data_IF_100887888017
#
_entry.id   IF_100887888017
#
_cell.length_a   1.000
_cell.length_b   1.000
_cell.length_c   1.000
_cell.angle_alpha   90.00
_cell.angle_beta   90.00
_cell.angle_gamma   90.00
#
_symmetry.space_group_name_H-M   'P 1'
#
loop_
_entity.id
_entity.type
_entity.pdbx_description
1 polymer ?
#
# COMPACT_ATOMS: atom_id res chain seq x y z
N UNK A 1 -12.76 -51.96 52.89
CA UNK A 1 -12.65 -50.38 53.16
C UNK A 1 -11.61 -49.91 52.01
N UNK A 2 -12.58 -49.02 51.06
CA UNK A 2 -11.79 -48.55 49.68
C UNK A 2 -11.33 -47.75 49.38
N UNK A 3 -9.89 -47.61 48.69
CA UNK A 3 -8.89 -46.45 48.50
C UNK A 3 -9.18 -46.09 47.09
N UNK A 4 -9.88 -45.13 47.18
CA UNK A 4 -10.06 -44.01 45.57
C UNK A 4 -8.99 -43.49 45.17
N UNK A 5 -8.29 -43.80 44.62
CA UNK A 5 -7.37 -42.88 43.34
C UNK A 5 -7.71 -41.78 42.78
N UNK A 6 -7.20 -40.15 43.18
CA UNK A 6 -8.09 -39.14 42.51
C UNK A 6 -6.80 -39.28 41.61
N UNK A 7 -7.04 -39.10 40.22
CA UNK A 7 -6.06 -38.99 39.39
C UNK A 7 -7.02 -37.30 38.77
N UNK A 8 -6.39 -36.46 39.24
CA UNK A 8 -6.25 -35.34 38.61
C UNK A 8 -6.11 -35.27 36.71
N UNK A 9 -7.23 -34.31 36.19
CA UNK A 9 -7.49 -33.97 34.92
C UNK A 9 -6.62 -32.31 34.56
N UNK A 10 -5.38 -33.18 34.69
CA UNK A 10 -4.43 -31.90 33.34
C UNK A 10 -5.17 -31.64 32.15
N UNK A 11 -5.85 -30.72 32.39
CA UNK A 11 -6.49 -30.06 30.49
C UNK A 11 -5.28 -29.00 30.45
N UNK A 12 -4.62 -29.83 29.67
CA UNK A 12 -3.35 -29.09 28.48
C UNK A 12 -4.41 -28.10 27.49
N UNK A 13 -4.51 -26.77 28.09
CA UNK A 13 -4.67 -25.74 27.74
C UNK A 13 -3.81 -25.32 26.00
N UNK A 14 -3.92 -25.78 25.33
CA UNK A 14 -3.68 -24.79 24.41
C UNK A 14 -4.16 -24.13 24.32
N UNK A 15 -3.14 -22.50 24.75
CA UNK A 15 -3.13 -21.54 24.04
C UNK A 15 -2.60 -21.13 22.74
N UNK A 16 -3.77 -21.72 21.73
CA UNK A 16 -3.38 -21.13 20.04
C UNK A 16 -3.24 -19.68 19.84
N UNK A 17 -1.83 -19.42 20.06
CA UNK A 17 -1.63 -18.08 19.64
C UNK A 17 -1.85 -17.56 18.98
N UNK A 18 -2.98 -16.53 19.20
CA UNK A 18 -3.50 -15.42 18.39
C UNK A 18 -2.94 -15.16 17.12
N UNK A 19 -3.39 -15.33 15.81
CA UNK A 19 -2.39 -14.66 14.84
C UNK A 19 -2.54 -12.94 15.57
N UNK A 20 -1.26 -12.12 15.64
CA UNK A 20 -1.39 -10.97 15.62
C UNK A 20 -2.44 -10.49 14.89
N UNK A 21 -3.54 -9.03 14.93
CA UNK A 21 -4.05 -8.87 13.53
C UNK A 21 -3.09 -7.96 13.07
N UNK A 22 -3.60 -7.76 11.95
CA UNK A 22 -2.49 -7.31 10.91
C UNK A 22 -2.34 -5.55 11.07
N UNK A 23 -1.58 -4.78 12.00
CA UNK A 23 -1.22 -3.56 12.20
C UNK A 23 -2.08 -1.96 11.14
N UNK A 24 -2.97 -1.38 11.66
CA UNK A 24 -3.33 -1.12 10.08
C UNK A 24 -2.05 0.17 10.11
N UNK A 25 -2.31 1.12 8.56
CA UNK A 25 -1.22 1.62 7.96
C UNK A 25 -0.95 2.85 8.75
N UNK A 26 -1.92 3.20 9.38
CA UNK A 26 -2.60 4.87 10.32
C UNK A 26 -1.82 3.88 11.60
N UNK A 27 -1.25 3.44 12.04
CA UNK A 27 -0.68 2.49 13.28
C UNK A 27 0.55 2.90 12.78
N UNK A 28 1.32 2.16 11.64
CA UNK A 28 2.62 2.18 11.48
C UNK A 28 3.15 3.50 11.27
N UNK A 29 2.26 4.16 10.56
CA UNK A 29 2.82 5.77 10.34
C UNK A 29 2.77 6.10 11.84
N UNK A 30 1.63 6.56 12.44
CA UNK A 30 1.85 7.05 13.80
C UNK A 30 3.11 6.37 14.77
N UNK A 31 3.47 5.15 14.34
CA UNK A 31 4.55 4.59 15.77
C UNK A 31 6.06 5.39 14.63
N UNK A 32 5.76 5.49 13.53
CA UNK A 32 7.34 6.04 12.49
C UNK A 32 7.34 7.31 13.31
N UNK A 33 6.25 8.40 13.66
CA UNK A 33 6.15 9.53 14.00
C UNK A 33 6.98 9.67 15.37
N UNK A 34 6.35 8.58 16.04
CA UNK A 34 6.67 8.63 17.61
C UNK A 34 8.11 8.32 17.87
N UNK A 35 8.95 7.32 16.75
CA UNK A 35 10.39 6.91 17.35
C UNK A 35 11.30 7.98 16.44
N UNK A 36 10.77 9.16 15.49
CA UNK A 36 11.48 9.77 14.86
C UNK A 36 11.10 10.89 15.69
N UNK A 37 10.24 11.38 16.60
CA UNK A 37 10.41 12.48 17.50
C UNK A 37 11.27 11.85 18.85
N UNK A 38 11.19 10.64 18.88
CA UNK A 38 12.81 9.85 20.03
C UNK A 38 13.78 9.99 19.77
N UNK A 39 14.45 10.14 18.40
CA UNK A 39 15.55 10.49 17.87
C UNK A 39 15.50 12.29 18.32
N UNK A 40 14.80 12.91 17.66
CA UNK A 40 15.05 14.25 17.61
C UNK A 40 15.30 14.47 19.39
N UNK A 41 14.28 13.71 20.32
CA UNK A 41 15.00 14.19 21.81
C UNK A 41 16.24 14.02 22.38
N UNK A 42 16.23 12.62 21.16
CA UNK A 42 17.85 12.51 21.99
C UNK A 42 19.31 12.61 20.98
N UNK A 43 18.61 13.54 20.17
CA UNK A 43 19.57 14.43 18.96
C UNK A 43 20.62 15.20 20.04
N UNK A 44 20.46 15.93 20.79
CA UNK A 44 20.96 17.12 21.78
C UNK A 44 22.53 16.71 22.35
N UNK A 45 22.24 15.27 22.73
CA UNK A 45 22.74 14.48 23.61
C UNK A 45 23.79 13.53 22.61
N UNK A 46 24.49 13.55 21.31
CA UNK A 46 25.10 13.11 20.44
C UNK A 46 25.97 12.59 20.86
N UNK A 47 27.06 13.44 21.61
CA UNK A 47 28.14 13.81 22.01
C UNK A 47 28.45 12.35 23.26
N UNK A 48 27.34 11.84 24.18
CA UNK A 48 26.89 10.97 24.67
C UNK A 48 27.27 9.67 23.61
N UNK A 49 28.34 8.78 24.55
CA UNK A 49 28.28 7.00 23.22
C UNK A 49 27.17 6.50 23.78
N UNK A 50 26.69 6.64 24.56
CA UNK A 50 25.47 5.69 25.13
C UNK A 50 24.07 6.34 24.33
N UNK A 51 24.47 7.30 24.34
CA UNK A 51 23.32 8.55 23.61
C UNK A 51 22.87 7.95 21.94
N UNK A 52 24.53 7.63 21.37
CA UNK A 52 24.93 7.33 19.86
C UNK A 52 24.76 6.20 19.56
N UNK A 53 24.35 4.90 20.61
CA UNK A 53 24.52 3.63 20.15
C UNK A 53 22.72 3.56 20.83
N UNK A 54 22.34 4.32 21.17
CA UNK A 54 20.54 4.36 21.17
C UNK A 54 20.10 5.27 19.95
N UNK A 55 20.43 6.39 19.35
CA UNK A 55 19.74 6.87 18.53
C UNK A 55 20.21 5.87 17.52
N UNK A 56 21.47 5.23 17.55
CA UNK A 56 21.89 4.64 15.98
C UNK A 56 20.68 3.36 16.00
N UNK A 57 20.40 2.57 17.36
CA UNK A 57 19.20 1.48 17.35
C UNK A 57 17.80 2.43 16.62
N UNK A 58 17.12 3.73 16.77
CA UNK A 58 16.22 3.99 16.50
C UNK A 58 16.02 4.08 15.11
N UNK A 59 17.30 4.70 14.51
CA UNK A 59 17.11 4.93 12.79
C UNK A 59 16.92 3.36 12.58
N UNK A 60 17.67 2.33 12.90
CA UNK A 60 17.51 0.86 12.29
C UNK A 60 16.16 0.54 12.40
N UNK A 61 15.43 0.73 13.47
CA UNK A 61 13.59 0.56 13.99
C UNK A 61 12.82 1.34 12.72
N UNK A 62 13.68 2.73 12.44
CA UNK A 62 12.76 3.72 11.71
C UNK A 62 13.12 3.06 9.98
N UNK A 63 14.08 2.66 9.33
CA UNK A 63 14.10 1.78 8.54
C UNK A 63 13.49 0.92 8.73
N UNK A 64 13.15 -0.11 9.45
CA UNK A 64 12.33 -1.33 9.20
C UNK A 64 11.08 -0.72 8.91
N UNK A 65 10.55 0.23 9.98
CA UNK A 65 8.81 0.97 9.35
C UNK A 65 9.15 1.32 8.31
N UNK A 66 9.79 1.98 7.23
CA UNK A 66 9.86 2.46 6.26
C UNK A 66 9.55 1.21 5.14
N UNK A 67 10.11 0.37 5.36
CA UNK A 67 10.14 -0.67 4.23
C UNK A 67 8.67 -1.83 4.55
N UNK A 68 7.88 -1.45 5.57
CA UNK A 68 7.16 -2.34 6.08
C UNK A 68 5.60 -1.22 5.51
N UNK A 69 5.74 -0.31 5.65
CA UNK A 69 4.85 1.34 5.28
C UNK A 69 4.22 1.06 3.79
N UNK A 70 5.68 1.45 3.19
CA UNK A 70 5.88 1.28 1.51
C UNK A 70 5.25 0.40 0.85
N UNK A 71 4.63 -0.95 0.81
CA UNK A 71 3.76 -1.66 0.17
C UNK A 71 2.51 -1.25 0.60
N UNK A 72 2.31 -0.21 1.61
CA UNK A 72 0.78 -0.25 2.25
C UNK A 72 0.26 1.51 1.70
N UNK A 73 1.20 2.17 1.41
CA UNK A 73 0.97 3.27 0.94
C UNK A 73 0.00 3.55 -0.22
N UNK A 74 -0.25 2.38 -1.38
CA UNK A 74 -0.90 2.17 -2.48
C UNK A 74 -2.24 2.69 -2.11
N UNK A 75 -2.52 1.97 -1.21
CA UNK A 75 -3.97 1.90 -1.26
C UNK A 75 -4.38 2.53 0.80
N UNK A 76 -3.51 3.47 0.80
CA UNK A 76 -3.84 4.42 2.04
C UNK A 76 -4.45 5.35 1.66
N UNK A 77 -5.18 6.09 2.54
CA UNK A 77 -5.74 7.53 2.90
C UNK A 77 -5.03 8.67 2.59
N UNK A 78 -5.20 9.83 1.43
CA UNK A 78 -4.44 10.21 1.01
C UNK A 78 -3.69 11.28 2.35
N UNK A 79 -4.62 11.94 3.59
CA UNK A 79 -4.08 12.35 4.54
C UNK A 79 -2.94 11.39 4.94
N UNK A 80 -2.93 9.63 4.75
CA UNK A 80 -1.84 9.43 5.50
C UNK A 80 -0.78 8.98 4.52
N UNK A 81 -1.00 9.90 3.59
CA UNK A 81 -0.37 9.30 2.59
C UNK A 81 0.87 10.64 2.73
N UNK A 82 0.22 12.14 2.54
CA UNK A 82 0.74 13.33 2.91
C UNK A 82 1.90 13.03 3.99
N UNK A 83 1.28 12.82 5.09
CA UNK A 83 2.09 12.68 6.48
C UNK A 83 2.86 11.73 6.62
N UNK A 84 3.03 10.65 5.90
CA UNK A 84 4.01 9.79 5.66
C UNK A 84 5.58 10.37 5.00
N UNK A 85 4.74 10.77 3.92
CA UNK A 85 6.02 11.67 2.92
C UNK A 85 6.62 12.79 3.33
N UNK A 86 5.67 13.82 4.23
CA UNK A 86 6.35 14.52 4.84
C UNK A 86 7.20 13.98 6.04
N UNK A 87 6.92 13.05 7.19
CA UNK A 87 7.63 12.44 7.88
C UNK A 87 8.94 11.92 7.51
N UNK A 88 8.74 11.12 5.96
CA UNK A 88 10.02 10.58 5.44
C UNK A 88 10.81 11.46 4.75
N UNK A 89 10.75 12.44 4.77
CA UNK A 89 11.87 13.67 3.79
C UNK A 89 12.80 13.91 5.31
N UNK A 90 11.70 14.00 6.19
CA UNK A 90 12.67 14.84 7.64
C UNK A 90 13.21 13.52 7.94
N UNK A 91 12.64 12.07 8.09
CA UNK A 91 13.62 11.44 8.91
C UNK A 91 14.84 11.17 8.11
N UNK A 92 14.76 11.38 6.44
CA UNK A 92 15.95 11.28 5.60
C UNK A 92 16.79 12.46 5.89
N UNK A 93 16.72 13.38 6.09
CA UNK A 93 17.34 14.77 6.34
C UNK A 93 17.84 14.52 7.86
N UNK A 94 17.30 14.02 8.62
CA UNK A 94 17.90 13.58 9.68
C UNK A 94 19.04 12.48 10.09
N UNK A 95 18.69 11.64 9.58
CA UNK A 95 18.99 10.26 9.83
C UNK A 95 20.74 10.94 9.05
N UNK A 96 20.57 11.23 7.84
CA UNK A 96 22.04 12.20 6.84
C UNK A 96 23.10 12.59 7.95
N UNK A 97 22.34 13.83 8.49
CA UNK A 97 22.98 14.76 9.19
C UNK A 97 24.03 14.03 10.75
N UNK A 98 22.89 13.08 11.11
CA UNK A 98 23.05 12.35 12.68
C UNK A 98 23.93 10.84 12.24
N UNK A 99 24.32 10.76 10.66
CA UNK A 99 25.16 9.74 10.95
C UNK A 99 26.42 10.66 10.27
N UNK A 100 26.71 11.49 9.74
CA UNK A 100 27.67 12.49 9.62
C UNK A 100 28.65 13.08 10.97
N UNK A 101 27.53 13.36 11.91
CA UNK A 101 28.06 14.03 13.14
C UNK A 101 28.60 12.54 14.03
N UNK A 102 28.01 11.61 13.74
CA UNK A 102 28.46 10.41 14.48
C UNK A 102 29.96 9.45 13.98
N UNK A 103 30.33 9.95 13.04
CA UNK A 103 31.41 9.28 12.16
C UNK A 103 32.41 10.51 12.63
N UNK A 104 32.00 11.34 12.79
CA UNK A 104 33.22 12.63 13.19
C UNK A 104 33.27 12.63 14.38
N UNK A 105 32.35 11.83 15.10
CA UNK A 105 32.93 12.07 16.94
C UNK A 105 33.03 10.48 16.99
N UNK A 106 32.82 9.67 16.15
CA UNK A 106 33.87 8.68 16.71
C UNK A 106 35.39 8.34 15.96
N UNK A 107 35.76 9.36 14.82
CA UNK A 107 36.74 9.55 14.33
C UNK A 107 37.73 10.48 15.32
N UNK A 108 37.21 11.68 16.03
CA UNK A 108 37.90 12.14 16.71
C UNK A 108 38.39 11.31 17.95
N UNK A 109 36.81 10.61 18.20
CA UNK A 109 37.62 9.56 19.72
C UNK A 109 38.79 8.54 19.24
N UNK A 110 39.01 7.89 18.32
CA UNK A 110 39.98 7.46 17.64
C UNK A 110 41.10 8.13 17.58
N UNK A 111 41.33 9.36 17.07
CA UNK A 111 42.61 10.21 16.95
C UNK A 111 43.34 10.56 18.16
N UNK A 112 42.57 10.85 19.28
CA UNK A 112 42.71 10.74 20.59
C UNK A 112 42.98 9.45 21.20
N UNK A 113 42.68 8.30 21.17
CA UNK A 113 43.24 7.12 21.56
C UNK A 113 44.74 7.05 21.09
N UNK A 114 44.80 6.92 19.54
CA UNK A 114 46.29 6.82 18.77
C UNK A 114 47.59 8.22 19.22
N UNK A 115 46.83 9.47 19.75
CA UNK A 115 48.27 10.44 20.14
C UNK A 115 48.19 9.99 21.60
N UNK A 116 47.88 9.35 22.61
CA UNK A 116 48.20 8.87 23.33
C UNK A 116 49.52 7.25 23.68
N UNK A 117 49.71 7.12 22.21
CA UNK A 117 50.43 5.73 22.39
C UNK A 117 51.93 6.40 22.28
N UNK A 118 52.36 7.13 23.30
CA UNK A 118 54.23 6.82 23.50
C UNK A 118 54.19 6.38 25.11
N UNK A 119 54.80 4.89 25.31
CA UNK A 119 54.68 5.30 26.56
C UNK A 119 56.20 5.26 27.38
N UNK A 120 55.96 6.08 28.78
CA UNK A 120 56.95 5.73 29.66
C UNK A 120 57.08 4.11 30.45
N UNK A 121 57.66 3.34 29.76
CA UNK A 121 58.34 1.79 30.35
C UNK A 121 57.17 1.68 31.74
N UNK A 122 56.58 1.13 32.07
CA UNK A 122 56.11 0.46 33.58
C UNK A 122 54.63 1.13 33.70
N UNK A 123 53.77 0.18 33.29
CA UNK A 123 52.58 0.16 34.05
C UNK A 123 51.57 -1.39 33.79
N UNK A 124 51.15 -1.84 34.96
CA UNK A 124 50.11 -2.71 34.51
C UNK A 124 48.82 -2.36 34.43
N UNK A 125 48.50 -1.21 34.73
CA UNK A 125 47.31 -0.53 33.86
C UNK A 125 47.02 -0.21 32.65
N UNK A 126 48.48 -0.09 31.84
CA UNK A 126 48.70 -0.31 30.04
C UNK A 126 48.00 -1.25 29.51
N UNK A 127 48.00 -2.61 30.38
CA UNK A 127 47.72 -3.88 29.81
C UNK A 127 45.90 -3.74 30.14
N UNK A 128 45.69 -3.46 30.76
CA UNK A 128 44.22 -3.44 31.03
C UNK A 128 43.27 -2.07 30.32
N UNK A 129 44.11 -1.62 29.96
CA UNK A 129 44.09 -0.40 28.64
C UNK A 129 43.66 -0.92 27.11
N UNK A 130 44.99 -2.15 26.61
CA UNK A 130 44.99 -2.41 25.43
C UNK A 130 44.29 -4.03 26.00
N UNK A 131 43.54 -4.50 26.38
CA UNK A 131 42.33 -5.58 26.46
C UNK A 131 41.13 -4.64 26.61
N UNK A 132 40.48 -3.79 27.27
CA UNK A 132 39.96 -2.92 26.88
C UNK A 132 39.48 -2.83 25.24
N UNK A 133 40.75 -2.44 24.66
CA UNK A 133 40.53 -1.31 23.45
C UNK A 133 40.57 -2.68 22.54
N UNK A 134 41.28 -3.72 22.36
CA UNK A 134 40.70 -4.88 21.85
C UNK A 134 39.24 -5.72 21.96
N UNK A 135 38.89 -5.40 23.23
CA UNK A 135 37.37 -5.72 23.17
C UNK A 135 36.51 -4.64 22.61
N UNK A 136 36.87 -3.19 22.16
CA UNK A 136 36.11 -2.43 21.60
C UNK A 136 36.37 -2.32 20.05
N UNK A 137 37.63 -3.25 19.80
CA UNK A 137 38.21 -3.35 18.29
C UNK A 137 37.10 -4.87 17.54
N UNK A 138 36.85 -5.76 18.57
CA UNK A 138 36.18 -7.04 18.30
C UNK A 138 34.84 -6.50 18.41
N UNK A 139 34.30 -5.93 19.13
CA UNK A 139 33.04 -5.14 19.03
C UNK A 139 32.71 -4.23 17.82
N UNK A 140 33.61 -3.76 17.36
CA UNK A 140 33.58 -2.70 16.03
C UNK A 140 33.72 -3.63 14.70
N UNK A 141 34.57 -5.16 14.56
CA UNK A 141 34.90 -6.12 13.53
C UNK A 141 33.03 -6.93 14.10
N UNK A 142 32.43 -6.99 15.05
CA UNK A 142 31.22 -7.56 14.82
C UNK A 142 30.19 -6.60 13.95
N UNK A 143 30.09 -5.54 14.80
CA UNK A 143 28.88 -4.19 14.20
C UNK A 143 29.51 -4.29 12.57
N UNK A 144 30.62 -4.59 12.11
CA UNK A 144 31.13 -4.36 10.62
C UNK A 144 30.58 -5.26 9.96
N UNK A 145 30.51 -6.79 10.58
CA UNK A 145 30.16 -8.14 9.89
C UNK A 145 28.45 -8.09 10.27
N UNK A 146 27.84 -7.50 10.99
CA UNK A 146 25.76 -7.00 11.19
C UNK A 146 26.02 -6.11 9.80
N UNK A 147 26.69 -4.87 9.60
CA UNK A 147 26.74 -4.02 8.66
C UNK A 147 27.06 -4.77 7.37
N UNK A 148 27.30 -5.35 7.19
CA UNK A 148 28.04 -6.05 5.56
C UNK A 148 26.64 -7.39 5.78
N UNK A 149 25.98 -7.67 6.59
CA UNK A 149 24.80 -8.69 6.55
C UNK A 149 23.68 -7.89 6.44
N UNK A 150 23.41 -6.57 7.02
CA UNK A 150 22.40 -5.74 6.90
C UNK A 150 22.22 -5.51 5.30
N UNK A 151 23.74 -5.08 4.69
CA UNK A 151 23.69 -4.41 3.40
C UNK A 151 23.02 -5.28 2.31
N UNK A 152 23.21 -7.00 2.67
CA UNK A 152 22.61 -8.19 1.74
C UNK A 152 21.53 -7.75 1.75
N UNK A 153 20.81 -7.99 3.10
CA UNK A 153 19.59 -7.96 3.17
C UNK A 153 18.55 -6.73 3.14
N UNK A 154 19.49 -5.89 2.75
CA UNK A 154 19.21 -4.15 1.74
C UNK A 154 19.02 -4.31 0.42
N UNK A 155 20.02 -5.56 0.01
CA UNK A 155 20.46 -5.66 -1.73
C UNK A 155 18.90 -6.55 -2.11
N UNK A 156 18.94 -7.49 -0.91
CA UNK A 156 17.92 -8.43 -1.90
C UNK A 156 16.62 -7.97 -1.76
N UNK A 157 16.60 -6.86 -0.38
CA UNK A 157 14.81 -5.74 -0.33
C UNK A 157 14.85 -5.55 -1.66
N UNK A 158 15.71 -4.33 -1.98
CA UNK A 158 15.63 -3.80 -3.45
C UNK A 158 15.26 -4.56 -4.51
N UNK A 159 15.94 -5.99 -4.50
CA UNK A 159 15.70 -6.74 -5.81
C UNK A 159 14.42 -7.27 -6.06
N UNK A 160 13.66 -7.23 -4.96
CA UNK A 160 12.29 -8.00 -4.59
C UNK A 160 11.48 -6.78 -4.74
N UNK A 161 11.74 -5.52 -4.19
CA UNK A 161 11.19 -4.16 -4.63
C UNK A 161 11.34 -3.77 -6.38
N UNK A 162 12.37 -4.27 -7.25
CA UNK A 162 12.22 -3.65 -8.38
C UNK A 162 11.47 -4.85 -8.66
N UNK A 163 11.25 -6.02 -8.34
CA UNK A 163 10.74 -6.91 -8.96
C UNK A 163 9.25 -6.79 -9.10
N UNK A 164 8.61 -6.41 -8.19
CA UNK A 164 7.33 -6.19 -7.83
C UNK A 164 6.86 -4.46 -8.65
N UNK A 165 7.63 -3.97 -8.76
CA UNK A 165 7.74 -2.75 -9.58
C UNK A 165 7.35 -3.18 -10.94
N UNK A 166 8.37 -4.36 -11.54
CA UNK A 166 8.02 -4.86 -13.15
C UNK A 166 6.80 -5.79 -12.65
N UNK A 167 6.26 -6.28 -12.15
CA UNK A 167 4.51 -7.21 -12.02
C UNK A 167 4.21 -5.76 -12.12
N UNK A 168 4.00 -4.63 -11.00
CA UNK A 168 3.04 -3.66 -11.06
C UNK A 168 3.26 -2.73 -12.38
N UNK A 169 4.35 -2.34 -13.33
CA UNK A 169 4.03 -1.81 -14.61
C UNK A 169 3.30 -2.96 -16.07
N UNK A 170 3.84 -4.00 -15.51
CA UNK A 170 2.75 -4.90 -16.23
C UNK A 170 0.96 -5.17 -15.91
N UNK A 171 1.03 -4.83 -14.87
CA UNK A 171 -0.87 -4.97 -14.35
C UNK A 171 -0.82 -3.70 -14.76
N UNK A 172 -0.31 -2.42 -14.91
CA UNK A 172 -0.79 -1.06 -15.10
C UNK A 172 -1.01 -0.94 -16.74
N UNK A 173 0.14 -2.15 -17.52
CA UNK A 173 -0.08 -2.02 -19.39
C UNK A 173 -1.23 -2.91 -19.46
N UNK A 174 -1.74 -3.86 -18.87
CA UNK A 174 -3.15 -4.52 -18.95
C UNK A 174 -3.88 -4.08 -18.22
N UNK A 175 -3.80 -2.73 -17.45
CA UNK A 175 -5.16 -1.83 -16.94
C UNK A 175 -5.52 -0.52 -18.27
N UNK A 176 -4.34 -0.59 -18.51
CA UNK A 176 -4.86 0.73 -19.82
C UNK A 176 -5.13 -0.25 -21.31
N UNK A 177 -4.32 -1.31 -21.51
CA UNK A 177 -5.56 -2.12 -22.48
C UNK A 177 -7.12 -2.63 -21.89
N UNK A 178 -7.14 -2.73 -21.16
CA UNK A 178 -8.66 -3.10 -20.49
C UNK A 178 -9.47 -1.46 -20.57
N UNK A 179 -9.05 -0.60 -20.78
CA UNK A 179 -9.19 0.72 -20.39
C UNK A 179 -9.88 1.38 -21.93
N UNK A 180 -9.00 0.77 -22.89
CA UNK A 180 -9.13 1.05 -24.53
C UNK A 180 -9.78 0.12 -25.23
N UNK A 181 -10.03 -0.98 -24.78
CA UNK A 181 -11.29 -2.06 -24.82
C UNK A 181 -12.13 -1.65 -24.19
N UNK A 182 -12.86 -1.66 -23.25
CA UNK A 182 -14.19 -0.66 -22.74
C UNK A 182 -14.18 0.79 -23.42
N UNK A 183 -14.23 1.33 -24.03
CA UNK A 183 -13.65 2.39 -24.36
C UNK A 183 -14.37 2.26 -26.19
N UNK A 184 -13.48 1.19 -26.56
CA UNK A 184 -14.06 0.78 -28.07
C UNK A 184 -15.29 0.39 -28.02
N UNK A 185 -15.43 -0.69 -26.96
CA UNK A 185 -16.79 -1.42 -26.52
C UNK A 185 -17.94 -0.38 -26.41
N UNK A 186 -17.99 0.64 -25.44
CA UNK A 186 -18.66 1.40 -25.43
C UNK A 186 -18.72 2.67 -26.48
N UNK A 187 -18.01 2.76 -27.28
CA UNK A 187 -17.99 3.78 -28.45
C UNK A 187 -19.23 2.88 -29.60
N UNK A 188 -18.58 1.18 -30.02
CA UNK A 188 -19.70 0.34 -31.14
C UNK A 188 -21.04 0.15 -30.21
N UNK A 189 -20.86 -0.24 -29.16
CA UNK A 189 -22.22 0.19 -28.18
C UNK A 189 -23.01 1.18 -28.66
N UNK A 190 -22.84 2.42 -28.13
CA UNK A 190 -23.21 3.92 -28.53
C UNK A 190 -23.73 3.73 -30.12
N UNK A 191 -22.71 3.41 -30.71
CA UNK A 191 -23.13 3.15 -32.51
C UNK A 191 -24.04 2.39 -32.80
N UNK A 192 -24.38 1.16 -31.87
CA UNK A 192 -25.32 0.00 -32.26
C UNK A 192 -26.35 0.39 -31.51
N UNK A 193 -26.74 1.21 -30.73
CA UNK A 193 -27.69 1.66 -29.89
C UNK A 193 -28.20 3.21 -30.43
N UNK A 194 -27.34 3.70 -31.08
CA UNK A 194 -28.20 4.77 -32.65
C UNK A 194 -28.84 3.75 -34.08
N UNK A 195 -28.20 3.23 -34.30
CA UNK A 195 -28.77 2.20 -35.38
C UNK A 195 -29.84 1.38 -34.31
N UNK A 196 -30.09 1.35 -33.39
CA UNK A 196 -30.95 0.32 -33.04
C UNK A 196 -32.49 1.55 -32.88
N UNK A 197 -32.36 2.56 -32.49
CA UNK A 197 -32.77 3.74 -32.47
C UNK A 197 -33.57 4.09 -34.08
N UNK A 198 -32.64 4.43 -34.83
CA UNK A 198 -33.14 4.63 -36.33
C UNK A 198 -34.10 3.65 -36.87
N UNK A 199 -33.71 2.31 -36.78
CA UNK A 199 -34.88 1.21 -36.77
C UNK A 199 -35.65 1.30 -36.56
N UNK A 200 -36.23 1.60 -34.87
CA UNK A 200 -37.10 2.12 -34.64
C UNK A 200 -37.76 3.08 -34.56
N UNK A 201 -37.60 4.04 -34.95
CA UNK A 201 -37.83 5.22 -35.57
C UNK A 201 -38.82 4.56 -37.15
N UNK A 202 -37.91 3.93 -37.69
CA UNK A 202 -38.67 3.52 -39.32
C UNK A 202 -40.13 2.75 -39.08
N UNK A 203 -39.19 1.59 -38.15
CA UNK A 203 -40.28 0.47 -37.41
C UNK A 203 -41.90 1.16 -37.21
N UNK A 204 -41.90 2.25 -36.56
CA UNK A 204 -42.66 3.24 -35.65
C UNK A 204 -43.72 3.90 -37.04
N UNK A 205 -43.00 4.60 -37.78
CA UNK A 205 -43.42 4.96 -39.11
C UNK A 205 -44.27 3.78 -39.91
N UNK A 206 -43.81 2.65 -40.27
CA UNK A 206 -44.70 1.83 -41.09
C UNK A 206 -45.35 1.37 -40.55
N UNK A 207 -46.03 0.45 -38.89
CA UNK A 207 -47.05 0.58 -38.05
C UNK A 207 -47.94 1.55 -37.90
N UNK A 208 -47.62 2.85 -37.96
CA UNK A 208 -48.92 4.21 -37.96
C UNK A 208 -49.25 3.99 -40.06
N UNK A 209 -47.97 3.82 -40.98
CA UNK A 209 -49.06 3.74 -41.99
C UNK A 209 -50.07 2.29 -42.01
N UNK A 210 -49.69 1.64 -41.98
CA UNK A 210 -50.08 0.43 -41.92
C UNK A 210 -52.00 0.67 -41.19
N UNK A 211 -51.91 1.37 -39.80
CA UNK A 211 -52.81 1.40 -38.98
C UNK A 211 -53.97 2.68 -39.66
N UNK A 212 -53.16 3.51 -40.55
CA UNK A 212 -54.31 4.42 -41.00
C UNK A 212 -54.88 3.45 -41.91
N UNK A 213 -54.27 2.60 -43.06
CA UNK A 213 -54.89 1.64 -44.00
C UNK A 213 -56.07 1.28 -43.75
N UNK A 214 -55.83 0.60 -42.44
CA UNK A 214 -56.56 -0.27 -41.83
C UNK A 214 -58.10 0.66 -41.45
N UNK A 215 -58.07 1.68 -40.57
CA UNK A 215 -58.63 2.88 -40.50
C UNK A 215 -59.60 3.31 -41.23
N UNK A 216 -59.26 3.50 -42.82
CA UNK A 216 -59.92 3.69 -43.87
C UNK A 216 -60.93 2.71 -44.50
N UNK A 217 -59.87 1.30 -44.57
CA UNK A 217 -60.96 0.13 -44.87
C UNK A 217 -62.03 0.04 -43.88
N UNK A 218 -62.08 0.31 -42.74
CA UNK A 218 -63.33 0.01 -41.92
C UNK A 218 -64.04 1.62 -42.27
N UNK A 219 -63.82 2.45 -42.14
CA UNK A 219 -64.79 3.52 -43.16
C UNK A 219 -65.32 2.96 -43.80
N UNK A 220 -64.75 2.91 -45.31
CA UNK A 220 -65.25 2.77 -46.53
C UNK A 220 -66.56 1.70 -46.23
N UNK A 221 -66.23 0.21 -45.71
CA UNK A 221 -67.28 -0.56 -44.94
C UNK A 221 -68.10 -0.49 -44.39
N UNK A 222 -68.09 0.72 -43.39
CA UNK A 222 -69.24 1.14 -42.75
C UNK A 222 -70.32 2.54 -43.76
N UNK A 223 -69.14 3.35 -44.95
CA UNK A 223 -69.75 3.88 -45.59
C UNK A 223 -70.67 2.97 -46.77
N UNK A 224 -70.23 1.69 -47.10
CA UNK A 224 -71.16 1.17 -48.23
C UNK A 224 -72.09 0.60 -47.33
N UNK A 225 -72.36 -0.45 -46.14
CA UNK A 225 -73.22 -0.62 -45.35
C UNK A 225 -73.83 0.27 -44.68
N UNK A 226 -73.88 1.84 -44.72
CA UNK A 226 -74.80 2.41 -44.45
C UNK A 226 -75.71 3.10 -45.28
N UNK A 227 -75.19 3.16 -46.61
CA UNK A 227 -75.54 3.72 -47.92
C UNK A 227 -76.78 2.60 -48.58
N UNK A 228 -76.22 0.91 -48.49
CA UNK A 228 -77.08 0.34 -48.49
C UNK A 228 -78.39 -0.06 -47.75
N UNK A 229 -78.18 0.13 -46.23
CA UNK A 229 -79.10 0.40 -45.36
C UNK A 229 -80.60 1.55 -45.85
N UNK A 230 -79.35 2.84 -46.08
CA UNK A 230 -80.19 3.79 -46.43
C UNK A 230 -81.64 4.06 -47.51
N UNK A 231 -80.30 3.47 -48.38
CA UNK A 231 -81.33 3.05 -49.84
C UNK A 231 -82.67 2.76 -49.25
N UNK A 232 -82.50 1.21 -48.96
CA UNK A 232 -82.97 0.24 -48.59
C UNK A 232 -84.79 0.63 -47.36
N UNK A 233 -84.18 1.50 -46.83
CA UNK A 233 -85.20 2.05 -46.36
C UNK A 233 -85.80 3.12 -46.80
N UNK A 234 -85.03 3.96 -48.06
CA UNK A 234 -85.83 4.24 -48.50
C UNK A 234 -87.18 4.04 -49.47
N UNK A 235 -87.15 2.96 -50.12
CA UNK A 235 -87.31 2.34 -51.04
C UNK A 235 -88.77 1.47 -50.04
N UNK A 236 -88.80 1.32 -48.60
CA UNK A 236 -90.13 0.74 -48.64
C UNK A 236 -90.86 2.12 -47.79
N UNK A 237 -90.22 3.07 -48.40
CA UNK A 237 -91.48 4.35 -47.64
C UNK A 237 -91.63 4.86 -48.87
N UNK A 238 -91.74 4.27 -49.83
CA UNK A 238 -92.50 4.77 -51.17
C UNK A 238 -93.26 3.54 -51.69
#
# INVERSE_FOLDING_TARGET
MSRFSNQGKNTLHMSLKRAAEPQSVQQLVNNFEKRLNSVKKELPNISNPSKRATIKKHLKDLNSLQVQIAPLMANAAPDVQDKYERLSGEYDDIKHDTERQIETLDQQAQQQAASHGAPPSGNVLQQSLIDDEAREVEYINRQSADIVEDMKALDEAASMLKEKIDEQHEVVVRVDNTIEDAHEEMVEGNKSLNVAQEHQKASSRCLYTILIIVIIFIVAVGLIVGLTIYFKNKNKKK
#
